data_IF_936743618603
#
_entry.id   IF_936743618603
#
_cell.length_a   1.000
_cell.length_b   1.000
_cell.length_c   1.000
_cell.angle_alpha   90.00
_cell.angle_beta   90.00
_cell.angle_gamma   90.00
#
_symmetry.space_group_name_H-M   'P 1'
#
loop_
_entity.id
_entity.type
_entity.pdbx_description
1 polymer ?
#
# COMPACT_ATOMS: atom_id res chain seq x y z
N UNK A 1 4.40 29.43 11.91
CA UNK A 1 3.13 29.07 12.10
C UNK A 1 3.68 27.48 11.64
N UNK A 2 3.92 27.02 10.34
CA UNK A 2 4.44 25.57 9.44
C UNK A 2 5.39 24.94 10.02
N UNK A 3 6.63 25.52 11.20
CA UNK A 3 7.94 24.78 11.74
C UNK A 3 7.05 24.29 12.85
N UNK A 4 5.89 24.86 13.72
CA UNK A 4 5.71 24.29 14.85
C UNK A 4 4.54 22.85 14.41
N UNK A 5 3.64 23.62 13.28
CA UNK A 5 2.83 22.29 12.37
C UNK A 5 4.01 20.96 12.56
N UNK A 6 4.40 21.38 11.73
CA UNK A 6 5.27 19.66 10.99
C UNK A 6 6.08 19.38 12.71
N UNK A 7 6.53 19.87 13.70
CA UNK A 7 7.07 19.18 14.68
C UNK A 7 6.00 18.53 15.60
N UNK A 8 4.86 19.03 15.51
CA UNK A 8 4.34 18.47 15.93
C UNK A 8 3.29 16.82 15.46
N UNK A 9 3.30 17.04 14.04
CA UNK A 9 2.97 15.95 13.17
C UNK A 9 4.33 15.42 13.52
N UNK A 10 5.52 15.16 13.96
CA UNK A 10 6.41 14.26 13.51
C UNK A 10 6.59 13.69 15.10
N UNK A 11 6.17 14.27 16.07
CA UNK A 11 6.02 13.75 17.26
C UNK A 11 4.62 12.84 17.51
N UNK A 12 3.59 13.03 16.34
CA UNK A 12 2.42 12.27 16.52
C UNK A 12 3.00 10.86 15.43
N UNK A 13 3.70 11.13 14.61
CA UNK A 13 4.18 10.05 13.56
C UNK A 13 5.31 9.63 14.50
N UNK A 14 6.30 9.53 15.12
CA UNK A 14 6.38 8.99 15.97
C UNK A 14 5.88 8.04 17.44
N UNK A 15 5.03 8.60 18.02
CA UNK A 15 4.22 8.04 19.43
C UNK A 15 3.23 6.91 18.68
N UNK A 16 2.59 7.10 17.15
CA UNK A 16 1.59 6.61 16.64
C UNK A 16 2.57 5.01 16.06
N UNK A 17 4.00 5.13 15.46
CA UNK A 17 5.24 4.59 14.80
C UNK A 17 4.86 3.53 16.49
N UNK A 18 5.81 4.20 17.55
CA UNK A 18 6.49 3.28 18.83
C UNK A 18 4.84 2.24 19.40
N UNK A 19 3.93 2.74 19.32
CA UNK A 19 2.75 2.00 19.79
C UNK A 19 2.40 0.83 18.81
N UNK A 20 2.13 1.00 17.69
CA UNK A 20 2.27 -0.15 16.40
C UNK A 20 3.31 -1.09 16.88
N UNK A 21 4.29 -0.80 16.62
CA UNK A 21 5.81 -1.76 17.13
C UNK A 21 5.64 -2.08 18.27
N UNK A 22 5.30 -1.48 19.36
CA UNK A 22 5.57 -2.09 20.23
C UNK A 22 4.23 -3.75 20.80
N UNK A 23 3.14 -3.31 20.03
CA UNK A 23 1.72 -4.21 19.95
C UNK A 23 2.06 -4.82 19.13
N UNK A 24 2.96 -4.98 18.18
CA UNK A 24 3.79 -6.37 17.34
C UNK A 24 4.70 -7.44 18.19
N UNK A 25 5.70 -6.23 18.48
CA UNK A 25 6.46 -7.30 19.37
C UNK A 25 5.92 -7.44 20.51
N UNK A 26 4.96 -7.28 21.28
CA UNK A 26 4.41 -8.17 22.53
C UNK A 26 3.50 -9.04 22.67
N UNK A 27 2.76 -8.92 20.57
CA UNK A 27 2.37 -10.26 20.02
C UNK A 27 3.25 -11.40 19.81
N UNK A 28 4.62 -11.59 19.14
CA UNK A 28 5.37 -11.69 19.51
C UNK A 28 6.28 -12.91 20.31
N UNK A 29 6.34 -11.96 21.18
CA UNK A 29 7.10 -12.20 22.53
C UNK A 29 5.88 -13.42 23.71
N UNK A 30 4.23 -12.88 23.22
CA UNK A 30 3.47 -13.76 23.79
C UNK A 30 3.38 -15.01 22.77
N UNK A 31 3.11 -15.27 21.54
CA UNK A 31 3.66 -16.26 20.65
C UNK A 31 4.76 -16.94 21.64
N UNK A 32 5.73 -16.34 21.07
CA UNK A 32 7.16 -17.20 21.68
C UNK A 32 7.31 -18.30 22.72
N UNK A 33 6.63 -17.07 23.93
CA UNK A 33 6.35 -17.83 25.43
C UNK A 33 5.80 -18.98 25.05
N UNK A 34 3.93 -19.38 24.59
CA UNK A 34 3.19 -20.00 24.43
C UNK A 34 3.59 -21.26 23.87
N UNK A 35 4.54 -21.11 22.93
CA UNK A 35 5.35 -22.08 21.68
C UNK A 35 6.68 -22.68 22.45
N UNK A 36 7.42 -22.20 23.54
CA UNK A 36 8.40 -22.68 24.67
C UNK A 36 7.63 -23.67 25.41
N UNK A 37 6.60 -23.16 26.29
CA UNK A 37 6.28 -23.72 26.96
C UNK A 37 5.58 -25.07 26.31
N UNK A 38 4.93 -24.97 25.13
CA UNK A 38 4.39 -26.08 24.47
C UNK A 38 5.72 -27.62 24.27
N UNK A 39 6.76 -26.73 24.02
CA UNK A 39 7.99 -27.94 23.64
C UNK A 39 8.72 -28.02 24.72
N UNK A 40 8.06 -27.97 25.99
CA UNK A 40 8.54 -28.72 26.99
C UNK A 40 7.93 -29.95 27.32
N UNK A 41 6.78 -29.95 26.62
CA UNK A 41 5.93 -31.63 26.79
C UNK A 41 5.62 -31.93 25.74
N UNK A 42 5.57 -33.57 25.78
CA UNK A 42 5.31 -34.76 24.78
C UNK A 42 3.84 -33.78 23.86
N UNK A 43 3.99 -33.73 22.60
CA UNK A 43 3.02 -33.03 22.15
C UNK A 43 1.82 -34.15 21.22
N UNK A 44 0.89 -34.13 21.84
CA UNK A 44 -0.13 -34.23 21.38
C UNK A 44 -0.62 -34.31 19.55
N UNK A 45 -1.91 -34.73 19.31
CA UNK A 45 -2.05 -34.43 18.10
C UNK A 45 -3.16 -33.38 17.57
N UNK A 46 -3.50 -32.86 18.79
CA UNK A 46 -4.19 -31.52 19.63
C UNK A 46 -3.17 -30.31 19.43
N UNK A 47 -2.20 -30.78 20.53
CA UNK A 47 -0.90 -29.26 20.37
C UNK A 47 -0.21 -29.23 19.14
N UNK A 48 -0.30 -30.04 18.52
CA UNK A 48 0.48 -29.68 16.90
C UNK A 48 -0.29 -29.27 16.18
N UNK A 49 -1.94 -29.07 16.65
CA UNK A 49 -2.50 -27.98 15.42
C UNK A 49 -2.64 -27.01 16.48
N UNK A 50 -2.53 -26.75 17.46
CA UNK A 50 -2.38 -25.25 17.99
C UNK A 50 -0.70 -25.09 18.11
N UNK A 51 0.11 -25.84 18.19
CA UNK A 51 1.29 -25.27 17.97
C UNK A 51 1.41 -24.43 15.84
N UNK A 52 0.64 -25.48 15.09
CA UNK A 52 0.77 -24.63 14.04
C UNK A 52 0.03 -23.09 13.66
N UNK A 53 -1.01 -23.18 14.29
CA UNK A 53 -1.29 -22.03 14.94
C UNK A 53 -0.48 -20.51 15.34
N UNK A 54 -0.08 -21.32 15.81
CA UNK A 54 0.74 -20.10 16.94
C UNK A 54 1.87 -19.67 15.96
N UNK A 55 2.69 -20.48 14.99
CA UNK A 55 3.41 -20.45 14.23
C UNK A 55 3.06 -19.53 12.80
N UNK A 56 1.84 -19.85 12.51
CA UNK A 56 1.09 -18.94 11.48
C UNK A 56 0.96 -17.18 12.29
N UNK A 57 0.21 -17.59 13.34
CA UNK A 57 0.22 -16.50 13.86
C UNK A 57 1.65 -15.29 14.22
N UNK A 58 2.67 -16.04 14.76
CA UNK A 58 4.25 -15.12 14.52
C UNK A 58 4.46 -14.86 13.24
N UNK A 59 4.08 -15.68 12.37
CA UNK A 59 4.01 -15.15 10.89
C UNK A 59 3.48 -14.23 10.45
N UNK A 60 2.26 -14.06 10.82
CA UNK A 60 0.87 -13.13 10.21
C UNK A 60 1.99 -11.57 11.36
N UNK A 61 2.39 -11.57 12.55
CA UNK A 61 3.14 -10.71 13.62
C UNK A 61 3.87 -10.24 12.12
N UNK A 62 5.30 -10.82 12.08
CA UNK A 62 6.28 -10.46 11.66
C UNK A 62 6.23 -9.84 9.79
N UNK A 63 5.06 -10.33 9.27
CA UNK A 63 5.14 -9.69 7.81
C UNK A 63 4.65 -8.50 8.72
N UNK A 64 3.74 -8.07 9.55
CA UNK A 64 3.15 -6.93 9.83
C UNK A 64 3.95 -5.99 10.68
N UNK A 65 4.98 -6.26 11.36
CA UNK A 65 6.06 -5.67 11.44
C UNK A 65 7.03 -5.27 10.53
N UNK A 66 7.06 -5.88 9.67
CA UNK A 66 8.10 -5.96 8.29
C UNK A 66 7.51 -4.93 7.92
N UNK A 67 6.08 -4.74 7.44
CA UNK A 67 4.99 -3.62 6.75
C UNK A 67 5.17 -2.38 7.62
N UNK A 68 5.23 -2.39 8.40
CA UNK A 68 4.93 -1.26 9.78
C UNK A 68 6.74 -0.76 9.20
N UNK A 69 7.49 -1.17 9.30
CA UNK A 69 9.11 -0.49 9.33
C UNK A 69 9.34 -0.35 7.51
N UNK A 70 8.94 -0.94 6.62
CA UNK A 70 9.13 -0.31 5.32
C UNK A 70 7.96 0.89 5.06
N UNK A 71 6.84 0.99 5.60
CA UNK A 71 5.96 2.71 5.47
C UNK A 71 6.96 3.45 6.63
N UNK A 72 7.26 3.48 7.71
CA UNK A 72 8.12 3.84 8.72
C UNK A 72 8.92 4.78 8.32
N UNK A 73 10.21 3.72 7.26
CA UNK A 73 10.60 4.36 6.62
C UNK A 73 10.53 5.50 5.22
N UNK A 74 9.49 5.12 4.74
CA UNK A 74 8.63 5.67 3.64
C UNK A 74 7.87 6.95 4.14
N UNK A 75 7.68 7.12 5.62
CA UNK A 75 7.47 8.54 5.96
C UNK A 75 8.15 8.99 6.42
N UNK A 76 9.26 9.14 6.87
CA UNK A 76 10.42 9.53 7.51
C UNK A 76 11.54 9.81 6.13
N UNK A 77 11.19 9.11 4.79
CA UNK A 77 11.61 9.98 3.79
C UNK A 77 10.94 10.37 3.03
N UNK A 78 9.32 10.72 2.86
CA UNK A 78 8.23 11.30 2.82
C UNK A 78 7.94 13.30 2.29
N UNK A 79 8.52 13.27 4.06
CA UNK A 79 9.02 15.03 4.18
C UNK A 79 10.46 15.58 3.22
N UNK A 80 11.04 14.73 2.75
CA UNK A 80 12.43 14.89 1.48
C UNK A 80 11.41 14.15 0.25
N UNK A 81 10.85 13.78 -0.09
CA UNK A 81 10.28 13.21 -1.33
C UNK A 81 10.45 14.48 -2.53
N UNK A 82 10.08 15.44 -2.02
CA UNK A 82 9.54 16.23 -3.15
C UNK A 82 11.66 16.80 -3.65
N UNK A 83 12.25 16.68 -3.04
CA UNK A 83 13.36 17.34 -2.86
C UNK A 83 14.64 15.80 -3.85
N UNK A 84 13.70 14.54 -3.48
CA UNK A 84 14.75 13.63 -3.47
C UNK A 84 13.99 12.90 -5.33
N UNK A 85 12.18 13.05 -5.35
CA UNK A 85 12.00 12.48 -6.52
C UNK A 85 12.43 13.10 -7.65
N UNK A 86 12.57 12.64 -8.77
CA UNK A 86 13.37 13.22 -9.76
C UNK A 86 12.21 12.97 -10.99
N UNK A 87 10.46 13.40 -11.04
CA UNK A 87 9.35 12.61 -12.11
C UNK A 87 10.61 12.82 -13.65
N UNK A 88 9.97 11.49 -13.98
CA UNK A 88 10.33 11.54 -15.55
C UNK A 88 8.92 10.84 -16.19
N UNK A 89 9.35 10.90 -17.76
CA UNK A 89 7.68 10.41 -18.73
C UNK A 89 7.96 8.98 -18.52
N UNK A 90 6.64 8.58 -17.71
CA UNK A 90 6.33 7.26 -18.25
C UNK A 90 5.11 7.07 -18.40
N UNK A 91 5.02 5.67 -18.96
CA UNK A 91 3.61 5.02 -19.56
C UNK A 91 2.83 4.73 -18.55
N UNK A 92 2.18 5.08 -18.32
CA UNK A 92 1.27 4.96 -16.81
C UNK A 92 0.33 3.31 -17.24
N UNK A 93 -0.50 3.16 -18.43
CA UNK A 93 -1.09 1.87 -18.56
C UNK A 93 0.06 0.78 -18.41
N UNK A 94 1.00 1.08 -19.03
CA UNK A 94 2.09 -0.58 -18.87
C UNK A 94 2.01 -0.17 -17.37
N UNK A 95 2.85 0.19 -16.78
CA UNK A 95 2.61 0.31 -15.24
C UNK A 95 1.54 -0.36 -14.68
N UNK A 96 0.63 0.38 -14.61
CA UNK A 96 -1.05 -0.59 -13.91
C UNK A 96 -1.07 -1.37 -14.59
N UNK A 97 -0.87 -1.97 -15.95
CA UNK A 97 -1.26 -3.05 -16.68
C UNK A 97 -0.35 -4.52 -15.88
N UNK A 98 1.00 -4.17 -15.49
CA UNK A 98 1.55 -5.08 -14.73
C UNK A 98 1.40 -5.13 -13.22
N UNK A 99 1.00 -4.50 -12.62
CA UNK A 99 0.58 -4.57 -11.28
C UNK A 99 -1.02 -5.26 -11.43
N UNK A 100 -1.36 -4.73 -12.07
CA UNK A 100 -2.83 -5.99 -12.41
C UNK A 100 -2.47 -7.15 -12.87
N UNK A 101 -1.74 -7.28 -13.74
CA UNK A 101 -0.85 -8.78 -13.95
C UNK A 101 -0.45 -9.54 -12.72
N UNK A 102 0.58 -8.88 -11.95
CA UNK A 102 0.80 -9.67 -10.75
C UNK A 102 -0.19 -9.63 -9.69
N UNK A 103 -0.92 -8.78 -9.65
CA UNK A 103 -1.95 -9.39 -8.78
C UNK A 103 -3.41 -10.36 -9.18
N UNK A 104 -3.61 -10.26 -10.38
CA UNK A 104 -4.47 -11.27 -11.11
C UNK A 104 -3.41 -13.04 -10.59
N UNK A 105 -2.19 -12.78 -11.15
CA UNK A 105 -1.71 -13.88 -10.96
C UNK A 105 -1.45 -14.14 -9.74
N UNK A 106 -1.21 -13.43 -8.64
CA UNK A 106 -1.09 -13.37 -7.48
C UNK A 106 -2.72 -14.14 -6.60
N UNK A 107 -3.26 -13.48 -7.24
CA UNK A 107 -4.77 -13.88 -6.99
C UNK A 107 -5.13 -15.47 -6.91
N UNK A 108 -5.06 -15.70 -8.37
CA UNK A 108 -5.23 -16.78 -9.04
C UNK A 108 -4.39 -17.86 -8.15
N UNK A 109 -3.16 -17.74 -7.82
CA UNK A 109 -1.72 -19.05 -6.94
C UNK A 109 -2.57 -19.22 -5.64
N UNK A 110 -2.94 -18.21 -5.14
CA UNK A 110 -3.78 -18.41 -3.60
C UNK A 110 -4.83 -18.07 -3.68
N UNK A 111 -5.87 -18.42 -4.82
CA UNK A 111 -7.24 -18.55 -4.39
C UNK A 111 -7.95 -17.30 -3.47
N UNK A 112 -7.64 -16.16 -3.70
CA UNK A 112 -7.71 -15.02 -3.18
C UNK A 112 -9.32 -14.17 -4.09
N UNK A 113 -10.03 -14.04 -3.39
CA UNK A 113 -11.25 -13.60 -4.02
C UNK A 113 -11.71 -12.54 -4.41
N UNK A 114 -10.80 -11.55 -4.36
CA UNK A 114 -10.67 -10.40 -4.67
C UNK A 114 -10.24 -10.32 -6.30
N UNK A 115 -10.99 -8.80 -6.81
CA UNK A 115 -11.17 -8.25 -8.57
C UNK A 115 -10.43 -7.57 -8.46
N UNK A 116 -9.51 -7.41 -10.12
CA UNK A 116 -8.93 -6.12 -10.50
C UNK A 116 -9.01 -5.82 -11.93
N UNK A 117 -9.72 -4.46 -12.23
CA UNK A 117 -9.92 -4.94 -13.64
C UNK A 117 -9.13 -3.18 -14.07
N UNK A 118 -8.26 -3.46 -14.86
CA UNK A 118 -7.57 -1.98 -15.81
C UNK A 118 -8.85 -1.38 -16.62
N UNK A 119 -9.41 -0.16 -17.05
CA UNK A 119 -10.18 0.41 -18.30
C UNK A 119 -9.76 1.54 -18.62
N UNK A 120 -9.23 1.51 -20.03
CA UNK A 120 -7.74 2.62 -20.82
C UNK A 120 -9.07 3.09 -21.40
N UNK A 121 -9.96 3.24 -21.71
CA UNK A 121 -11.06 4.35 -22.79
C UNK A 121 -10.46 4.07 -24.09
N UNK A 122 -10.22 2.91 -24.74
CA UNK A 122 -9.51 2.33 -25.85
C UNK A 122 -8.33 3.13 -26.04
N UNK A 123 -7.49 3.22 -24.91
CA UNK A 123 -5.96 3.67 -25.27
C UNK A 123 -4.98 2.65 -25.00
N UNK A 124 -3.98 2.53 -25.74
CA UNK A 124 -2.99 1.42 -25.58
C UNK A 124 -1.78 2.26 -25.14
N UNK A 125 -1.26 3.85 -24.80
CA UNK A 125 -0.66 3.98 -24.45
C UNK A 125 -0.93 5.29 -23.06
N UNK A 126 -0.92 5.91 -22.24
CA UNK A 126 -1.23 7.14 -21.52
C UNK A 126 0.30 7.56 -20.71
N UNK A 127 0.69 8.73 -21.45
CA UNK A 127 2.11 9.60 -21.52
C UNK A 127 1.69 10.03 -19.93
N UNK A 128 2.57 10.25 -19.00
CA UNK A 128 2.46 11.39 -17.73
C UNK A 128 3.89 11.11 -17.42
N UNK A 129 3.87 12.39 -16.54
CA UNK A 129 5.05 12.19 -15.51
C UNK A 129 5.10 11.68 -14.52
N UNK A 130 5.71 10.75 -14.26
CA UNK A 130 5.85 10.50 -12.34
C UNK A 130 7.32 9.59 -12.06
N UNK A 131 7.14 9.11 -11.29
CA UNK A 131 7.96 8.17 -10.62
C UNK A 131 7.51 7.12 -9.78
N UNK A 132 7.74 5.49 -10.93
CA UNK A 132 7.66 4.52 -10.84
C UNK A 132 7.40 3.47 -9.63
N UNK A 133 8.97 3.70 -8.68
CA UNK A 133 8.97 3.35 -7.63
C UNK A 133 7.82 3.78 -6.62
N UNK A 134 7.75 5.27 -6.45
CA UNK A 134 6.29 6.17 -5.87
C UNK A 134 5.09 5.66 -6.51
N UNK A 135 5.08 5.30 -7.69
CA UNK A 135 3.57 5.12 -7.84
C UNK A 135 3.72 3.25 -7.12
N UNK A 136 4.62 2.50 -7.33
CA UNK A 136 4.49 1.27 -6.74
C UNK A 136 4.13 1.40 -5.37
N UNK A 137 4.65 2.20 -4.83
CA UNK A 137 4.23 2.12 -3.13
C UNK A 137 3.04 3.46 -2.99
N UNK A 138 2.59 4.10 -3.81
CA UNK A 138 1.04 4.57 -3.90
C UNK A 138 -0.35 3.10 -3.86
N UNK A 139 0.06 2.20 -5.07
CA UNK A 139 -0.74 1.42 -5.35
C UNK A 139 -0.70 0.33 -4.74
N UNK A 140 0.58 0.12 -3.91
CA UNK A 140 0.53 -0.88 -2.74
C UNK A 140 -0.34 -0.48 -1.44
N UNK A 141 -0.29 0.70 -1.29
CA UNK A 141 -1.06 1.62 -0.24
C UNK A 141 -2.31 1.64 -0.17
N UNK A 142 -2.91 1.71 -1.86
CA UNK A 142 -4.66 1.86 -2.10
C UNK A 142 -5.13 0.05 -1.82
N UNK A 143 -4.58 -0.56 -2.79
CA UNK A 143 -4.35 -1.73 -2.69
C UNK A 143 -4.66 -2.61 -1.51
N UNK A 144 -3.67 -2.47 -0.33
CA UNK A 144 -3.90 -3.10 0.90
C UNK A 144 -4.78 -2.11 1.70
N UNK A 145 -4.88 -1.30 1.90
CA UNK A 145 -5.94 -0.36 2.33
C UNK A 145 -7.40 -1.30 1.89
N UNK A 146 -7.51 -1.26 0.71
CA UNK A 146 -8.84 -1.62 0.63
C UNK A 146 -9.13 -3.18 0.95
N UNK A 147 -8.38 -3.98 0.49
CA UNK A 147 -8.14 -5.75 0.65
C UNK A 147 -8.09 -5.75 2.25
N UNK A 148 -7.95 -4.68 2.92
CA UNK A 148 -7.55 -5.27 4.65
C UNK A 148 -9.04 -5.10 5.10
N UNK A 149 -9.70 -3.84 3.91
CA UNK A 149 -11.21 -3.44 4.50
C UNK A 149 -12.25 -4.36 4.00
N UNK A 150 -11.85 -5.01 2.74
CA UNK A 150 -12.38 -6.37 2.49
C UNK A 150 -11.67 -7.01 1.21
N UNK A 151 -11.40 -8.27 2.15
CA UNK A 151 -10.56 -9.43 0.90
C UNK A 151 -11.38 -9.69 -0.30
N UNK A 152 -12.91 -9.50 -0.03
CA UNK A 152 -13.71 -10.26 -1.60
C UNK A 152 -13.65 -8.98 -2.31
N UNK A 153 -13.08 -7.61 -2.09
CA UNK A 153 -12.83 -6.37 -2.58
C UNK A 153 -13.25 -6.41 -4.14
N UNK A 154 -14.13 -5.70 -4.97
CA UNK A 154 -13.50 -5.32 -6.70
C UNK A 154 -12.82 -4.44 -6.58
N UNK A 155 -11.63 -4.41 -7.29
CA UNK A 155 -10.94 -3.00 -7.82
C UNK A 155 -11.24 -2.64 -9.14
N UNK A 156 -11.39 -0.93 -9.25
CA UNK A 156 -11.52 -0.98 -10.48
C UNK A 156 -10.43 0.54 -11.01
N UNK A 157 -9.50 0.18 -11.61
CA UNK A 157 -8.10 1.41 -12.22
C UNK A 157 -9.01 1.92 -13.74
N UNK A 158 -9.91 3.12 -13.46
CA UNK A 158 -9.84 3.85 -15.14
C UNK A 158 -8.68 4.74 -15.35
N UNK A 159 -8.30 4.78 -16.70
CA UNK A 159 -7.58 5.47 -16.95
C UNK A 159 -8.11 6.55 -18.06
N UNK A 160 -8.11 7.36 -17.86
CA UNK A 160 -8.73 8.72 -19.14
C UNK A 160 -7.25 9.56 -19.66
N UNK A 161 -7.54 10.59 -20.65
CA UNK A 161 -6.06 11.59 -21.13
C UNK A 161 -5.87 12.44 -19.65
N UNK A 162 -4.89 12.65 -19.30
CA UNK A 162 -4.78 13.59 -17.73
C UNK A 162 -5.57 12.86 -16.29
N UNK A 163 -6.02 11.92 -16.27
CA UNK A 163 -6.81 11.45 -15.28
C UNK A 163 -7.07 10.04 -14.97
N UNK A 164 -6.49 9.37 -13.89
CA UNK A 164 -6.01 8.09 -13.39
C UNK A 164 -7.01 8.29 -12.15
N UNK A 165 -7.82 7.31 -12.00
CA UNK A 165 -9.24 6.87 -11.01
C UNK A 165 -8.81 5.53 -11.15
N UNK A 166 -8.35 5.65 -9.21
CA UNK A 166 -8.82 4.19 -8.56
C UNK A 166 -10.19 4.10 -7.98
N UNK A 167 -10.95 3.13 -7.88
CA UNK A 167 -11.95 2.70 -7.28
C UNK A 167 -12.30 1.11 -6.61
N UNK A 168 -12.55 1.41 -5.51
CA UNK A 168 -13.18 -0.02 -4.81
C UNK A 168 -14.80 0.03 -4.43
N UNK A 169 -14.93 -1.30 -3.99
CA UNK A 169 -16.56 -1.44 -3.50
C UNK A 169 -16.43 -1.15 -2.29
N UNK A 170 -15.47 -1.39 -1.15
CA UNK A 170 -15.62 -1.40 0.18
C UNK A 170 -16.14 -0.56 1.08
N UNK A 171 -16.16 -0.52 2.08
CA UNK A 171 -17.46 0.62 2.85
C UNK A 171 -16.72 2.15 2.55
N UNK A 172 -16.01 2.23 1.64
CA UNK A 172 -15.71 3.60 1.74
C UNK A 172 -14.40 4.25 2.56
N UNK A 173 -14.28 4.91 2.18
CA UNK A 173 -13.43 6.44 3.41
C UNK A 173 -14.22 7.16 4.42
N UNK A 174 -13.80 6.80 5.88
CA UNK A 174 -14.19 7.56 6.75
C UNK A 174 -13.82 9.17 6.97
N UNK A 175 -14.85 9.89 7.45
CA UNK A 175 -14.42 11.22 7.38
C UNK A 175 -13.06 11.92 7.39
N UNK A 176 -12.53 11.55 8.74
CA UNK A 176 -11.16 11.78 8.61
C UNK A 176 -9.94 11.43 7.93
N UNK A 177 -10.21 10.70 7.23
CA UNK A 177 -9.44 9.45 6.04
C UNK A 177 -9.73 10.52 4.68
N UNK A 178 -10.87 11.63 4.41
CA UNK A 178 -11.32 12.06 3.40
C UNK A 178 -10.63 13.32 3.78
N UNK A 179 -10.54 14.37 4.92
CA UNK A 179 -10.07 15.22 5.30
C UNK A 179 -8.66 15.09 4.72
N UNK A 180 -7.93 14.48 5.30
CA UNK A 180 -6.53 14.34 5.56
C UNK A 180 -6.24 14.12 3.84
N UNK A 181 -6.87 13.12 3.15
CA UNK A 181 -6.56 13.41 1.74
C UNK A 181 -6.45 15.09 0.62
N UNK A 182 -7.86 15.57 1.08
CA UNK A 182 -8.25 17.19 0.48
C UNK A 182 -7.09 17.82 1.24
N UNK A 183 -7.39 18.02 2.15
CA UNK A 183 -6.66 19.52 3.47
C UNK A 183 -5.45 19.43 3.63
N UNK A 184 -4.69 17.82 3.93
CA UNK A 184 -3.21 17.53 3.80
C UNK A 184 -3.27 17.75 5.71
N UNK A 185 -4.38 17.53 5.92
CA UNK A 185 -4.33 17.61 7.81
C UNK A 185 -4.07 16.24 8.51
N UNK A 186 -3.11 16.06 8.97
CA UNK A 186 -2.33 15.05 9.73
C UNK A 186 -3.05 14.49 11.15
N UNK A 187 -4.12 14.29 11.92
CA UNK A 187 -4.51 14.02 13.10
C UNK A 187 -3.57 13.08 13.81
N UNK A 188 -3.50 12.79 14.96
CA UNK A 188 -2.70 11.79 15.51
C UNK A 188 -3.99 10.48 15.63
N UNK A 189 -5.54 10.79 15.50
CA UNK A 189 -6.32 9.95 15.53
C UNK A 189 -5.92 8.82 14.25
N UNK A 190 -5.91 9.59 13.39
CA UNK A 190 -5.45 8.63 11.72
C UNK A 190 -4.45 7.90 11.68
N UNK A 191 -2.96 8.49 12.43
CA UNK A 191 -1.91 7.36 12.28
C UNK A 191 -2.23 6.23 13.37
N UNK A 192 -3.39 6.61 14.62
CA UNK A 192 -3.20 5.74 15.15
C UNK A 192 -4.64 4.31 14.93
N UNK A 193 -5.20 4.93 14.37
CA UNK A 193 -6.25 4.02 13.73
C UNK A 193 -6.14 3.49 12.38
N UNK A 194 -6.03 4.31 11.28
CA UNK A 194 -5.27 4.15 10.08
C UNK A 194 -4.50 3.65 9.73
N UNK A 195 -3.52 3.62 10.10
CA UNK A 195 -1.80 3.67 9.53
C UNK A 195 -1.33 4.63 8.64
N UNK A 196 0.00 4.08 8.20
CA UNK A 196 0.88 5.22 7.91
C UNK A 196 0.18 4.82 6.10
N UNK A 197 -0.48 4.58 5.61
CA UNK A 197 -0.86 4.00 4.40
C UNK A 197 -1.54 5.66 3.36
N UNK A 198 -2.43 6.14 3.84
CA UNK A 198 -3.47 6.99 3.36
C UNK A 198 -2.33 8.40 3.59
N UNK A 199 -1.66 8.65 4.55
CA UNK A 199 -0.40 9.99 4.54
C UNK A 199 0.54 9.63 3.31
N UNK A 200 1.03 8.32 3.47
CA UNK A 200 2.08 8.19 1.97
C UNK A 200 1.24 8.23 0.63
N UNK A 201 -0.07 7.68 0.83
CA UNK A 201 -0.12 8.15 -0.56
C UNK A 201 -0.87 9.47 -0.80
N UNK A 202 -0.92 10.11 0.10
CA UNK A 202 -1.14 12.23 0.14
C UNK A 202 0.48 12.43 -0.66
N UNK A 203 1.63 12.19 0.17
CA UNK A 203 2.98 12.48 0.03
C UNK A 203 3.71 12.16 -1.51
N UNK A 204 3.05 10.57 -2.18
CA UNK A 204 3.36 10.09 -3.53
C UNK A 204 3.07 11.16 -4.35
N UNK A 205 1.70 11.19 -4.32
CA UNK A 205 0.89 11.94 -5.00
C UNK A 205 1.22 13.35 -5.47
N UNK A 206 1.62 13.68 -4.25
CA UNK A 206 1.94 15.00 -3.97
C UNK A 206 3.49 14.89 -4.34
N UNK A 207 4.71 14.29 -4.30
CA UNK A 207 5.87 14.22 -4.43
C UNK A 207 6.20 14.22 -6.35
N UNK A 208 4.76 13.33 -7.18
CA UNK A 208 4.72 13.24 -8.39
C UNK A 208 4.61 14.03 -9.09
N UNK A 209 4.22 14.94 -8.26
CA UNK A 209 3.29 16.50 -9.28
C UNK A 209 1.73 16.12 -9.49
N UNK A 210 1.23 15.34 -9.00
CA UNK A 210 -0.04 14.92 -9.35
C UNK A 210 -1.13 15.56 -8.28
N UNK A 211 -2.61 15.50 -8.56
CA UNK A 211 -3.36 16.40 -8.02
C UNK A 211 -4.50 15.08 -7.43
N UNK A 212 -4.80 15.23 -5.86
CA UNK A 212 -5.47 14.21 -5.14
C UNK A 212 -6.76 14.43 -5.34
N UNK A 213 -8.38 13.90 -5.73
CA UNK A 213 -9.46 14.19 -4.66
C UNK A 213 -10.34 13.29 -4.36
N UNK A 214 -11.26 13.01 -3.61
CA UNK A 214 -12.04 11.84 -3.50
C UNK A 214 -13.17 11.94 -4.29
N UNK A 215 -13.57 10.80 -4.65
CA UNK A 215 -14.64 10.90 -6.21
C UNK A 215 -16.03 10.75 -4.88
N UNK A 216 -17.36 11.01 -5.66
CA UNK A 216 -18.48 10.47 -4.99
C UNK A 216 -19.07 9.08 -5.27
N UNK A 217 -19.49 8.40 -4.16
CA UNK A 217 -19.90 7.05 -4.70
C UNK A 217 -19.50 6.36 -2.97
N UNK A 218 -20.44 5.38 -3.23
CA UNK A 218 -20.18 3.81 -2.15
C UNK A 218 -18.95 3.43 -2.70
N UNK A 219 -18.27 2.68 -1.62
CA UNK A 219 -16.82 2.53 -1.61
C UNK A 219 -15.97 3.29 -1.86
N UNK A 220 -14.40 3.57 -2.11
CA UNK A 220 -13.39 4.13 -2.00
C UNK A 220 -13.53 4.86 -3.25
N UNK A 221 -13.60 6.17 -4.05
CA UNK A 221 -13.28 6.52 -5.24
C UNK A 221 -12.05 7.98 -4.98
N UNK A 222 -10.58 7.62 -5.97
CA UNK A 222 -9.88 8.11 -5.61
C UNK A 222 -9.87 9.22 -7.18
N UNK A 223 -9.37 9.97 -7.01
CA UNK A 223 -8.97 10.34 -8.61
C UNK A 223 -7.88 11.60 -8.64
N UNK A 224 -6.79 10.96 -10.03
CA UNK A 224 -5.55 11.82 -9.48
C UNK A 224 -5.37 12.51 -11.27
N UNK A 225 -5.15 13.67 -10.97
CA UNK A 225 -5.14 14.45 -12.13
C UNK A 225 -3.64 14.48 -12.69
N UNK A 226 -3.42 14.09 -13.40
CA UNK A 226 -2.02 13.74 -14.11
C UNK A 226 -1.21 15.07 -14.97
N UNK A 227 0.06 15.14 -14.48
CA UNK A 227 0.20 16.37 -15.49
C UNK A 227 0.53 15.56 -16.68
N UNK A 228 0.58 16.68 -17.78
CA UNK A 228 1.35 16.20 -19.22
C UNK A 228 2.13 15.95 -18.89
N UNK A 229 2.62 14.69 -20.20
CA UNK A 229 3.98 14.03 -20.82
C UNK A 229 4.74 14.83 -21.58
N UNK A 230 5.72 15.35 -21.80
CA UNK A 230 6.37 16.14 -23.22
C UNK A 230 6.19 14.79 -24.22
N UNK A 231 5.92 15.14 -25.58
CA UNK A 231 5.78 14.04 -26.35
C UNK A 231 7.23 12.86 -26.62
N UNK A 232 6.14 12.05 -27.02
CA UNK A 232 6.80 10.57 -26.81
C UNK A 232 8.33 10.48 -27.68
N UNK A 233 8.63 11.20 -27.65
CA UNK A 233 10.01 10.95 -28.32
C UNK A 233 11.10 11.36 -26.89
N UNK A 234 10.88 11.25 -26.16
CA UNK A 234 12.17 11.61 -24.44
C UNK A 234 10.99 10.93 -24.12
N UNK A 235 10.24 9.31 -24.13
CA UNK A 235 9.99 8.32 -23.38
C UNK A 235 11.57 7.66 -23.39
N UNK A 236 12.42 7.55 -22.44
CA UNK A 236 13.69 6.71 -22.13
C UNK A 236 12.78 5.40 -22.06
N UNK A 237 13.34 4.81 -23.38
CA UNK A 237 12.76 3.35 -23.19
C UNK A 237 13.45 2.67 -21.87
N UNK A 238 13.20 2.46 -20.71
CA UNK A 238 13.86 1.41 -19.89
C UNK A 238 14.68 0.23 -20.30
N UNK A 239 15.74 -0.09 -20.13
CA UNK A 239 16.78 -1.24 -20.47
C UNK A 239 15.90 -2.29 -19.86
N UNK A 240 15.90 -3.50 -21.20
CA UNK A 240 15.15 -4.85 -20.73
C UNK A 240 14.91 -4.84 -19.19
N UNK A 241 16.46 -4.85 -18.85
CA UNK A 241 17.46 -5.47 -17.72
C UNK A 241 16.76 -4.57 -16.13
N UNK A 242 16.26 -3.64 -16.11
CA UNK A 242 15.55 -2.43 -15.84
C UNK A 242 14.50 -2.92 -15.69
N UNK A 243 13.33 -2.87 -16.41
CA UNK A 243 12.32 -3.51 -16.19
C UNK A 243 11.76 -4.85 -15.57
N UNK A 244 12.83 -5.67 -15.76
CA UNK A 244 12.80 -7.16 -14.76
C UNK A 244 12.90 -6.89 -13.50
N UNK A 245 14.06 -6.15 -13.12
CA UNK A 245 14.17 -5.95 -12.00
C UNK A 245 13.43 -5.06 -11.13
N UNK A 246 12.67 -4.25 -11.88
CA UNK A 246 11.90 -2.99 -11.20
C UNK A 246 10.23 -4.28 -11.16
N UNK A 247 10.04 -5.04 -12.18
CA UNK A 247 9.06 -5.83 -12.04
C UNK A 247 8.92 -6.96 -10.87
N UNK A 248 10.43 -7.28 -10.67
CA UNK A 248 10.88 -8.39 -9.95
C UNK A 248 10.21 -7.46 -8.01
N UNK A 249 10.90 -6.22 -8.59
CA UNK A 249 10.79 -5.68 -6.52
C UNK A 249 9.26 -5.08 -6.75
N UNK A 250 8.62 -4.91 -7.74
CA UNK A 250 6.50 -5.00 -7.44
C UNK A 250 6.47 -5.98 -7.38
N UNK A 251 6.64 -7.34 -7.60
CA UNK A 251 6.53 -8.77 -7.47
C UNK A 251 6.42 -9.26 -5.67
N UNK A 252 7.32 -8.51 -5.48
CA UNK A 252 7.96 -8.96 -3.85
C UNK A 252 7.12 -7.94 -3.28
N UNK A 253 7.02 -6.96 -3.37
CA UNK A 253 6.11 -5.60 -2.56
C UNK A 253 4.53 -6.27 -2.41
N UNK A 254 4.11 -6.38 -3.82
CA UNK A 254 2.56 -7.07 -3.71
C UNK A 254 2.27 -8.09 -2.93
N UNK A 255 3.00 -9.25 -3.10
CA UNK A 255 3.05 -10.48 -2.19
C UNK A 255 3.52 -10.20 -1.06
N UNK A 256 3.88 -9.79 -0.31
CA UNK A 256 3.90 -9.19 0.90
C UNK A 256 3.13 -8.81 1.42
N UNK A 257 2.12 -7.76 1.14
CA UNK A 257 0.91 -7.53 1.56
C UNK A 257 -0.75 -8.47 1.27
N UNK A 258 -0.40 -9.18 0.17
CA UNK A 258 -0.96 -10.51 0.24
C UNK A 258 -0.80 -11.24 1.14
N UNK A 259 0.50 -12.14 1.38
CA UNK A 259 0.73 -12.69 2.50
C UNK A 259 0.07 -12.19 3.83
N UNK A 260 0.03 -11.04 4.13
CA UNK A 260 -0.41 -10.46 5.69
C UNK A 260 -1.91 -10.72 5.64
N UNK A 261 -2.75 -10.37 3.94
CA UNK A 261 -4.51 -10.71 4.25
C UNK A 261 -4.31 -11.86 4.59
N UNK A 262 -3.76 -13.11 3.59
CA UNK A 262 -4.27 -14.89 3.58
C UNK A 262 -3.92 -14.79 5.14
N UNK A 263 -3.13 -14.66 5.70
CA UNK A 263 -2.93 -14.81 6.95
C UNK A 263 -3.91 -14.51 7.80
N UNK A 264 -4.54 -13.54 7.66
CA UNK A 264 -5.89 -12.67 8.50
C UNK A 264 -6.97 -13.61 8.10
N UNK A 265 -7.03 -14.26 7.07
CA UNK A 265 -8.46 -15.01 6.43
C UNK A 265 -8.73 -16.47 7.12
N UNK A 266 -7.12 -16.89 7.26
CA UNK A 266 -7.23 -18.56 8.18
C UNK A 266 -7.52 -18.13 9.83
N UNK A 267 -7.60 -17.07 10.22
CA UNK A 267 -8.06 -16.89 11.74
C UNK A 267 -9.17 -16.54 12.26
#
# INVERSE_FOLDING_TARGET
MEEKQSKADLLALRGGLRGRFRRVFDGMENAFEVLLDQLEHPLSPADRAGMAQLVQDMQTQLLGARRLGDQASDAATAAVLHSTCVPRPIDLLSQLGEICDILREEAARYDLPFTIELQTAGQSVLPTVGDAALLNGLMTNLISNTLSADPGACITLRCEPGLFCYRDNGPGLPPDAKALLTDGCWSARLLYAGGLGLPLIAAYTKAMGWSLAVGPGPGTELRFTLPPAPLLDDLMLESPVERMAERQTRRLALRRELAVLRAQELL
#
